data_IF_228328321275
#
_entry.id   IF_228328321275
#
_cell.length_a   1.000
_cell.length_b   1.000
_cell.length_c   1.000
_cell.angle_alpha   90.00
_cell.angle_beta   90.00
_cell.angle_gamma   90.00
#
_symmetry.space_group_name_H-M   'P 1'
#
loop_
_entity.id
_entity.type
_entity.pdbx_description
1 polymer ?
#
# COMPACT_ATOMS: atom_id res chain seq x y z
N UNK A 1 -20.81 -5.52 25.99
CA UNK A 1 -19.90 -6.08 26.70
C UNK A 1 -19.23 -6.86 25.27
N UNK A 2 -17.32 -7.49 26.07
CA UNK A 2 -16.83 -7.74 24.88
C UNK A 2 -17.84 -9.34 24.07
N UNK A 3 -18.25 -10.49 25.16
CA UNK A 3 -18.74 -11.21 24.42
C UNK A 3 -20.11 -11.45 24.05
N UNK A 4 -20.85 -10.19 24.06
CA UNK A 4 -22.05 -9.91 22.90
C UNK A 4 -21.53 -9.90 21.30
N UNK A 5 -20.38 -9.10 21.37
CA UNK A 5 -19.72 -9.50 19.60
C UNK A 5 -18.98 -10.57 19.21
N UNK A 6 -18.35 -11.44 20.47
CA UNK A 6 -17.61 -12.36 20.36
C UNK A 6 -17.97 -13.79 20.36
N UNK A 7 -19.44 -13.86 20.57
CA UNK A 7 -20.01 -14.82 21.30
C UNK A 7 -20.59 -14.78 22.48
N UNK A 8 -21.74 -14.96 22.72
CA UNK A 8 -22.03 -15.59 24.28
C UNK A 8 -21.29 -16.77 25.06
N UNK A 9 -20.63 -16.80 25.70
CA UNK A 9 -20.12 -18.33 26.89
C UNK A 9 -21.44 -17.88 27.91
N UNK A 10 -22.11 -19.01 27.44
CA UNK A 10 -22.89 -19.93 28.05
C UNK A 10 -22.22 -20.76 28.68
N UNK A 11 -20.94 -20.82 28.72
CA UNK A 11 -20.18 -21.74 29.56
C UNK A 11 -18.82 -20.89 29.76
N UNK A 12 -18.38 -20.25 30.90
CA UNK A 12 -16.93 -19.45 31.21
C UNK A 12 -15.88 -21.19 31.18
N UNK A 13 -15.94 -20.69 29.53
CA UNK A 13 -14.74 -21.90 29.45
C UNK A 13 -13.46 -21.51 29.92
N UNK A 14 -12.41 -21.89 30.51
CA UNK A 14 -11.45 -21.79 31.41
C UNK A 14 -10.42 -21.12 29.71
N UNK A 15 -10.12 -19.98 30.41
CA UNK A 15 -9.47 -19.44 28.75
C UNK A 15 -8.39 -20.37 28.78
N UNK A 16 -8.29 -20.22 27.70
CA UNK A 16 -6.92 -20.78 27.26
C UNK A 16 -5.46 -20.32 27.86
N UNK A 17 -5.26 -20.92 29.16
CA UNK A 17 -4.25 -20.26 29.66
C UNK A 17 -2.81 -20.18 28.44
N UNK A 18 -2.77 -19.13 27.23
CA UNK A 18 -1.41 -19.51 27.33
C UNK A 18 -0.08 -19.64 27.89
N UNK A 19 0.36 -20.93 28.34
CA UNK A 19 1.57 -20.88 28.74
C UNK A 19 2.69 -20.47 28.11
N UNK A 20 2.40 -19.42 27.41
CA UNK A 20 3.25 -18.61 27.27
C UNK A 20 4.34 -18.14 28.37
N UNK A 21 5.21 -19.12 28.60
CA UNK A 21 6.02 -19.00 29.71
C UNK A 21 6.22 -17.25 29.98
N UNK A 22 6.37 -16.88 31.73
CA UNK A 22 6.89 -15.82 32.04
C UNK A 22 8.12 -15.51 31.94
N UNK A 23 8.76 -15.36 30.41
CA UNK A 23 9.97 -15.00 30.02
C UNK A 23 9.94 -13.63 30.45
N UNK A 24 10.06 -13.17 31.06
CA UNK A 24 10.90 -11.41 31.06
C UNK A 24 10.54 -10.49 30.16
N UNK A 25 9.64 -9.60 30.42
CA UNK A 25 8.88 -8.26 29.88
C UNK A 25 9.47 -7.62 28.78
N UNK A 26 10.81 -8.30 28.31
CA UNK A 26 12.35 -8.08 27.18
C UNK A 26 11.57 -9.08 25.91
N UNK A 27 10.87 -9.88 26.35
CA UNK A 27 10.60 -11.11 25.02
C UNK A 27 9.74 -11.07 24.28
N UNK A 28 8.76 -10.05 24.54
CA UNK A 28 8.14 -9.81 23.33
C UNK A 28 8.55 -8.49 22.34
N UNK A 29 9.35 -8.38 21.94
CA UNK A 29 9.81 -7.61 20.80
C UNK A 29 9.08 -7.78 19.82
N UNK A 30 7.64 -7.63 19.78
CA UNK A 30 6.48 -7.55 18.42
C UNK A 30 7.54 -6.93 17.07
N UNK A 31 7.48 -8.10 16.28
CA UNK A 31 7.97 -8.07 14.89
C UNK A 31 7.25 -7.09 13.88
N UNK A 32 6.34 -6.34 14.37
CA UNK A 32 5.26 -4.94 14.27
C UNK A 32 5.97 -4.55 12.93
N UNK A 33 5.35 -4.61 11.82
CA UNK A 33 6.04 -3.79 10.45
C UNK A 33 4.60 -3.15 9.91
N UNK A 34 4.51 -1.77 9.68
CA UNK A 34 3.27 -1.58 8.78
C UNK A 34 2.82 -2.79 7.59
N UNK A 35 1.87 -3.28 7.07
CA UNK A 35 1.52 -4.19 6.36
C UNK A 35 1.92 -3.94 4.87
N UNK A 36 2.30 -2.82 4.39
CA UNK A 36 3.04 -2.23 3.20
C UNK A 36 4.31 -2.96 3.20
N UNK A 37 5.12 -2.89 4.09
CA UNK A 37 6.44 -3.07 4.62
C UNK A 37 6.59 -4.36 5.08
N UNK A 38 5.57 -5.31 4.84
CA UNK A 38 5.80 -6.51 5.42
C UNK A 38 7.14 -7.54 4.51
N UNK A 39 6.54 -7.92 3.26
CA UNK A 39 7.36 -8.32 2.03
C UNK A 39 8.75 -7.73 2.36
N UNK A 40 8.85 -6.66 2.13
CA UNK A 40 10.12 -5.73 2.46
C UNK A 40 11.22 -6.39 3.78
N UNK A 41 10.52 -6.24 4.48
CA UNK A 41 10.76 -6.88 6.45
C UNK A 41 11.40 -8.35 6.28
N UNK A 42 10.33 -9.31 5.80
CA UNK A 42 10.95 -10.72 5.24
C UNK A 42 12.13 -10.54 4.81
N UNK A 43 11.96 -10.23 3.19
CA UNK A 43 13.81 -10.25 2.84
C UNK A 43 14.42 -9.62 3.22
N UNK A 44 14.48 -8.37 3.47
CA UNK A 44 15.87 -7.90 5.07
C UNK A 44 16.08 -8.79 5.57
N UNK A 45 14.92 -9.41 6.46
CA UNK A 45 15.35 -10.51 7.73
C UNK A 45 16.72 -11.47 6.74
N UNK A 46 15.36 -12.30 5.62
CA UNK A 46 16.02 -13.52 5.64
C UNK A 46 17.57 -13.18 4.79
N UNK A 47 17.45 -11.52 4.29
CA UNK A 47 18.94 -11.94 3.86
C UNK A 47 19.95 -11.34 4.66
N UNK A 48 19.48 -10.57 6.25
CA UNK A 48 20.59 -10.59 7.06
C UNK A 48 21.00 -12.00 7.88
N UNK A 49 20.41 -12.75 7.57
CA UNK A 49 20.61 -14.74 7.91
C UNK A 49 21.16 -15.04 7.06
N UNK A 50 21.29 -14.84 5.59
CA UNK A 50 21.45 -15.53 4.80
C UNK A 50 23.32 -15.48 4.99
N UNK A 51 24.15 -17.16 4.48
CA UNK A 51 25.30 -17.05 4.60
C UNK A 51 25.84 -16.35 3.31
N UNK A 52 26.95 -15.72 3.30
CA UNK A 52 27.98 -15.25 2.73
C UNK A 52 28.10 -16.02 1.83
N UNK A 53 28.06 -15.04 0.02
CA UNK A 53 28.58 -15.67 -0.68
C UNK A 53 27.34 -16.71 -1.87
N UNK A 54 26.32 -16.70 -0.67
CA UNK A 54 25.43 -18.08 -0.91
C UNK A 54 24.28 -17.49 -2.17
N UNK A 55 23.87 -18.27 -3.32
CA UNK A 55 23.26 -17.93 -3.89
C UNK A 55 21.98 -17.69 -3.60
N UNK A 56 21.45 -17.85 -2.52
CA UNK A 56 20.41 -17.11 -1.53
C UNK A 56 20.65 -15.44 -1.57
N UNK A 57 21.41 -15.29 -0.94
CA UNK A 57 22.16 -14.01 -0.66
C UNK A 57 21.88 -13.41 -1.79
N UNK A 58 22.41 -13.92 -2.90
CA UNK A 58 22.23 -13.12 -4.46
C UNK A 58 20.73 -12.98 -4.80
N UNK A 59 20.07 -13.73 -4.80
CA UNK A 59 18.66 -14.01 -5.02
C UNK A 59 17.58 -13.20 -4.06
N UNK A 60 17.82 -12.97 -2.45
CA UNK A 60 17.46 -11.96 -1.61
C UNK A 60 17.80 -10.56 -2.59
N UNK A 61 19.22 -10.30 -2.71
CA UNK A 61 19.57 -9.05 -2.77
C UNK A 61 18.43 -8.26 -4.08
N UNK A 62 18.43 -9.05 -5.11
CA UNK A 62 17.80 -9.11 -6.63
C UNK A 62 16.35 -8.85 -6.28
N UNK A 63 15.83 -9.45 -5.30
CA UNK A 63 14.55 -9.50 -4.83
C UNK A 63 14.44 -8.12 -4.07
N UNK A 64 14.63 -7.49 -3.31
CA UNK A 64 14.52 -6.90 -2.66
C UNK A 64 14.88 -5.62 -3.30
N UNK A 65 15.81 -5.37 -4.82
CA UNK A 65 16.33 -4.53 -5.56
C UNK A 65 15.08 -3.84 -6.12
N UNK A 66 14.30 -5.62 -6.50
CA UNK A 66 12.84 -5.10 -7.26
C UNK A 66 11.85 -4.66 -6.27
N UNK A 67 11.79 -5.05 -5.32
CA UNK A 67 10.71 -4.34 -4.20
C UNK A 67 10.86 -2.58 -4.26
N UNK A 68 12.12 -2.28 -4.05
CA UNK A 68 12.18 -1.36 -4.17
C UNK A 68 11.73 -0.36 -5.31
N UNK A 69 12.08 -0.74 -6.71
CA UNK A 69 12.53 -0.63 -7.62
C UNK A 69 10.80 -0.54 -7.94
N UNK A 70 9.81 -1.52 -7.66
CA UNK A 70 8.89 -1.00 -7.84
C UNK A 70 7.92 -0.23 -7.22
N UNK A 71 8.35 -0.05 -6.06
CA UNK A 71 7.66 1.09 -5.60
C UNK A 71 7.89 2.41 -5.69
N UNK A 72 9.04 2.36 -6.14
CA UNK A 72 9.80 3.72 -7.20
C UNK A 72 8.82 4.27 -8.37
N UNK A 73 8.93 2.92 -8.85
CA UNK A 73 7.83 3.31 -10.44
C UNK A 73 6.37 3.43 -9.78
N UNK A 74 5.66 3.04 -8.75
CA UNK A 74 4.20 3.06 -8.27
C UNK A 74 3.77 4.81 -8.00
N UNK A 75 4.98 5.00 -7.32
CA UNK A 75 5.27 6.61 -6.14
C UNK A 75 5.06 7.66 -7.75
N UNK A 76 5.85 7.10 -8.59
CA UNK A 76 6.21 8.06 -9.88
C UNK A 76 5.19 8.44 -10.48
N UNK A 77 4.98 7.08 -10.88
CA UNK A 77 3.55 7.53 -11.84
C UNK A 77 2.27 7.76 -11.36
N UNK A 78 1.83 7.83 -10.09
CA UNK A 78 0.70 8.32 -9.22
C UNK A 78 1.07 9.89 -9.15
N UNK A 79 1.62 10.15 -8.85
CA UNK A 79 2.53 11.49 -8.82
C UNK A 79 2.59 12.01 -10.00
N UNK A 80 3.18 11.53 -10.80
CA UNK A 80 2.76 12.08 -12.57
C UNK A 80 1.33 12.03 -13.21
N UNK A 81 0.71 11.43 -12.41
CA UNK A 81 -0.65 11.20 -12.94
C UNK A 81 -1.65 12.29 -12.22
N UNK A 82 -0.84 12.07 -10.74
CA UNK A 82 -1.48 13.99 -10.37
C UNK A 82 -1.38 15.15 -10.85
N UNK A 83 0.45 15.30 -11.21
CA UNK A 83 0.96 16.03 -11.85
C UNK A 83 -0.26 16.93 -13.14
N UNK A 84 -0.05 15.73 -13.79
CA UNK A 84 -0.52 15.56 -15.51
C UNK A 84 -2.24 16.43 -15.35
N UNK A 85 -3.39 15.44 -14.22
CA UNK A 85 -4.32 15.83 -13.76
C UNK A 85 -4.75 17.49 -13.51
N UNK A 86 -3.18 17.96 -13.24
CA UNK A 86 -3.33 19.52 -12.19
C UNK A 86 -2.60 20.19 -13.34
N UNK A 87 -2.32 19.95 -14.97
CA UNK A 87 -1.43 20.80 -15.33
C UNK A 87 -2.56 21.98 -15.57
N UNK A 88 -3.84 22.28 -15.60
CA UNK A 88 -4.12 23.18 -15.77
C UNK A 88 -4.40 23.89 -14.23
N UNK A 89 -4.75 23.57 -13.33
CA UNK A 89 -4.49 24.16 -12.23
C UNK A 89 -3.23 23.77 -10.74
N UNK A 90 -1.99 24.44 -11.42
CA UNK A 90 -1.03 23.41 -10.38
C UNK A 90 -0.95 23.92 -9.14
N UNK A 91 -1.95 25.10 -8.18
CA UNK A 91 -1.82 25.11 -6.93
C UNK A 91 -2.18 24.01 -5.90
N UNK A 92 -2.86 23.34 -6.78
CA UNK A 92 -3.24 22.05 -5.86
C UNK A 92 -2.55 20.29 -5.23
N UNK A 93 -1.22 20.54 -6.23
CA UNK A 93 -0.39 19.60 -6.66
C UNK A 93 -0.03 19.23 -5.42
N UNK A 94 0.52 20.01 -4.20
CA UNK A 94 1.00 20.04 -3.13
C UNK A 94 -0.39 19.47 -1.94
N UNK A 95 -1.10 19.98 -2.04
CA UNK A 95 -1.98 19.50 -1.53
C UNK A 95 -2.88 17.85 -2.09
N UNK A 96 -2.68 17.52 -3.31
CA UNK A 96 -3.01 16.40 -3.63
C UNK A 96 -1.97 15.22 -3.07
N UNK A 97 -0.32 15.21 -3.38
CA UNK A 97 0.35 14.13 -3.04
C UNK A 97 1.05 14.09 -1.73
N UNK A 98 1.08 15.55 -1.19
CA UNK A 98 1.14 15.38 0.80
C UNK A 98 0.16 14.31 1.43
N UNK A 99 0.92 13.68 2.30
CA UNK A 99 0.31 12.72 3.22
C UNK A 99 -0.95 13.01 3.80
N UNK A 100 -1.53 13.85 3.42
CA UNK A 100 -3.18 14.84 4.02
C UNK A 100 -3.79 13.53 3.36
N UNK A 101 -5.04 13.26 3.65
CA UNK A 101 -5.64 12.39 3.50
C UNK A 101 -6.82 13.67 3.77
N UNK A 102 -7.70 13.53 2.06
CA UNK A 102 -9.19 14.62 2.47
C UNK A 102 -10.19 13.42 2.59
N UNK A 103 -11.37 13.48 3.12
CA UNK A 103 -12.72 13.23 3.60
C UNK A 103 -12.96 12.33 2.21
N UNK A 104 -13.32 11.55 1.73
CA UNK A 104 -14.02 11.01 0.27
C UNK A 104 -15.28 11.31 0.88
N UNK A 105 -15.86 12.53 -0.62
CA UNK A 105 -16.89 12.84 -0.71
C UNK A 105 -18.03 12.27 -2.13
N UNK A 106 -16.79 12.47 -2.69
CA UNK A 106 -16.93 12.24 -4.22
C UNK A 106 -16.87 10.67 -4.63
N UNK A 107 -17.59 9.77 -4.30
CA UNK A 107 -17.31 8.18 -4.40
C UNK A 107 -17.24 7.97 -6.03
N UNK A 108 -18.65 8.51 -6.84
CA UNK A 108 -18.48 8.20 -8.29
C UNK A 108 -17.10 8.48 -8.77
N UNK A 109 -16.80 9.76 -8.88
CA UNK A 109 -14.98 10.20 -8.92
C UNK A 109 -14.07 9.20 -9.06
N UNK A 110 -13.69 8.62 -7.86
CA UNK A 110 -13.08 7.82 -7.24
C UNK A 110 -12.88 6.61 -7.55
N UNK A 111 -14.73 5.72 -7.42
CA UNK A 111 -14.69 4.55 -8.36
C UNK A 111 -14.64 4.59 -9.65
N UNK A 112 -14.31 5.46 -10.31
CA UNK A 112 -14.22 5.49 -12.21
C UNK A 112 -12.84 5.40 -12.08
N UNK A 113 -11.98 5.90 -11.28
CA UNK A 113 -10.31 6.89 -11.54
C UNK A 113 -9.61 5.21 -11.34
N UNK A 114 -9.87 4.48 -10.04
CA UNK A 114 -9.60 3.85 -9.36
C UNK A 114 -9.65 2.44 -10.68
N UNK A 115 -10.65 2.15 -11.17
CA UNK A 115 -11.30 1.22 -11.59
C UNK A 115 -10.37 1.14 -13.18
N UNK A 116 -10.18 2.69 -13.28
CA UNK A 116 -9.41 2.90 -14.54
C UNK A 116 -7.96 2.31 -14.42
N UNK A 117 -7.52 3.10 -13.26
CA UNK A 117 -6.44 2.96 -12.56
C UNK A 117 -5.63 1.31 -12.81
N UNK A 118 -6.36 0.27 -12.42
CA UNK A 118 -6.31 -1.26 -12.28
C UNK A 118 -6.40 -1.75 -13.92
N UNK A 119 -7.02 -1.15 -14.82
CA UNK A 119 -6.99 -2.03 -16.02
C UNK A 119 -5.71 -1.09 -16.74
N UNK A 120 -5.32 0.12 -16.65
CA UNK A 120 -4.27 0.64 -17.13
C UNK A 120 -2.75 0.75 -16.45
N UNK A 121 -2.63 0.56 -15.20
CA UNK A 121 -1.28 0.85 -14.81
C UNK A 121 -1.28 0.13 -13.77
N UNK A 122 -2.05 -0.47 -12.92
CA UNK A 122 -1.86 -1.20 -11.95
C UNK A 122 -2.41 -2.11 -11.30
N UNK A 123 -2.27 -3.49 -10.59
CA UNK A 123 -3.11 -4.22 -9.90
C UNK A 123 -3.16 -3.32 -8.10
N UNK A 124 -4.77 -3.36 -7.84
CA UNK A 124 -4.97 -2.54 -6.87
C UNK A 124 -4.97 -3.97 -5.57
N UNK A 125 -4.44 -5.11 -6.01
CA UNK A 125 -4.40 -6.02 -4.44
C UNK A 125 -2.77 -5.81 -3.99
N UNK A 126 -1.90 -4.79 -4.72
CA UNK A 126 -1.23 -4.42 -4.28
C UNK A 126 -0.99 -3.44 -3.28
N UNK A 127 -0.55 -3.76 -1.85
CA UNK A 127 -0.54 -3.47 -0.83
C UNK A 127 0.13 -1.91 -0.77
N UNK A 128 1.25 -1.79 -1.63
CA UNK A 128 1.91 -0.36 -1.86
C UNK A 128 0.95 0.72 -2.74
N UNK A 129 0.34 -0.21 -3.80
CA UNK A 129 -0.54 0.70 -4.79
C UNK A 129 -1.93 1.40 -3.64
N UNK A 130 -2.61 0.43 -3.14
CA UNK A 130 -3.56 0.60 -2.06
C UNK A 130 -3.39 1.54 -1.25
N UNK A 131 -1.88 1.96 -0.42
CA UNK A 131 -1.45 2.78 0.23
C UNK A 131 -0.96 4.18 -0.62
N UNK A 132 -1.30 4.59 -2.34
CA UNK A 132 -1.06 5.38 -2.70
C UNK A 132 -2.22 6.24 -3.03
N UNK A 133 -3.49 5.43 -3.17
CA UNK A 133 -4.81 5.40 -3.73
C UNK A 133 -5.74 6.97 -3.03
N UNK A 134 -4.73 7.07 -1.64
CA UNK A 134 -5.19 8.70 -1.28
C UNK A 134 -5.26 9.71 -2.33
N UNK A 135 -3.83 9.73 -2.95
CA UNK A 135 -3.86 10.74 -3.90
C UNK A 135 -4.55 10.90 -4.80
N UNK A 136 -5.60 9.83 -5.42
CA UNK A 136 -6.54 10.16 -6.14
C UNK A 136 -7.57 10.23 -5.69
N UNK A 137 -7.75 9.87 -4.59
CA UNK A 137 -9.24 10.60 -3.21
C UNK A 137 -8.68 11.98 -3.30
N UNK A 138 -7.72 12.66 -3.07
CA UNK A 138 -7.41 13.78 -3.25
C UNK A 138 -7.74 14.70 -4.43
N UNK A 139 -7.44 13.78 -5.35
CA UNK A 139 -7.99 14.42 -6.68
C UNK A 139 -8.80 14.75 -6.93
N UNK A 140 -10.42 13.98 -6.41
CA UNK A 140 -11.45 13.99 -6.90
C UNK A 140 -12.03 14.64 -5.84
N UNK A 141 -11.55 15.15 -4.63
CA UNK A 141 -12.14 16.20 -3.39
C UNK A 141 -11.89 17.60 -3.95
N UNK A 142 -10.79 17.73 -4.29
CA UNK A 142 -10.19 18.83 -5.22
C UNK A 142 -10.89 19.73 -6.11
N UNK A 143 -11.83 18.49 -7.05
CA UNK A 143 -12.58 19.20 -7.87
C UNK A 143 -11.86 18.71 -9.39
N UNK A 144 -11.52 17.72 -9.50
CA UNK A 144 -10.81 17.44 -10.94
C UNK A 144 -12.05 16.45 -11.35
N UNK A 145 -12.01 16.45 -12.45
CA UNK A 145 -12.98 15.72 -13.17
C UNK A 145 -12.27 14.38 -13.45
N UNK A 146 -13.22 13.41 -13.30
CA UNK A 146 -13.12 12.12 -13.27
C UNK A 146 -12.27 11.89 -14.97
N UNK A 147 -12.76 12.58 -15.88
CA UNK A 147 -12.60 12.38 -17.50
C UNK A 147 -11.20 12.77 -17.29
N UNK A 148 -10.65 13.69 -17.06
CA UNK A 148 -9.62 14.54 -16.92
C UNK A 148 -8.30 13.55 -15.96
N UNK A 149 -8.69 13.19 -14.94
CA UNK A 149 -8.03 12.18 -14.49
C UNK A 149 -7.78 10.99 -15.60
N UNK A 150 -8.85 10.37 -16.10
CA UNK A 150 -8.88 9.02 -16.77
C UNK A 150 -7.66 9.12 -17.84
N UNK A 151 -7.79 10.71 -18.50
CA UNK A 151 -6.60 11.17 -19.43
C UNK A 151 -5.09 11.34 -19.33
N UNK A 152 -5.07 11.74 -18.07
CA UNK A 152 -3.80 11.45 -17.40
C UNK A 152 -3.37 10.45 -17.29
N UNK A 153 -4.23 9.53 -16.75
CA UNK A 153 -3.88 7.89 -16.58
C UNK A 153 -3.50 7.15 -17.95
N UNK A 154 -4.50 7.36 -18.88
CA UNK A 154 -4.02 7.10 -20.53
C UNK A 154 -2.43 7.42 -21.06
N UNK A 155 -2.08 8.68 -20.46
CA UNK A 155 -0.99 9.01 -20.91
C UNK A 155 0.48 9.06 -20.26
N UNK A 156 0.06 8.07 -18.53
CA UNK A 156 0.90 8.42 -18.15
C UNK A 156 1.14 6.56 -17.86
N UNK A 157 0.58 5.94 -18.20
CA UNK A 157 0.04 4.21 -18.15
C UNK A 157 -0.08 3.67 -19.32
N UNK A 158 1.01 3.90 -20.28
CA UNK A 158 1.10 3.68 -21.95
C UNK A 158 0.98 1.78 -21.75
N UNK A 159 1.21 0.81 -20.64
CA UNK A 159 1.11 -0.03 -20.75
C UNK A 159 1.06 -0.68 -19.07
N UNK A 160 -0.11 -1.68 -19.09
CA UNK A 160 -0.31 -2.49 -17.16
C UNK A 160 0.65 -2.52 -16.73
N UNK A 161 1.54 -2.76 -15.46
CA UNK A 161 2.58 -3.02 -15.19
C UNK A 161 2.29 -4.30 -14.05
N UNK A 162 2.60 -5.29 -14.40
CA UNK A 162 2.32 -6.72 -13.61
C UNK A 162 3.48 -6.12 -12.66
N UNK A 163 3.56 -6.55 -11.12
CA UNK A 163 4.56 -6.57 -10.16
C UNK A 163 4.49 -7.93 -9.96
N UNK A 164 5.38 -9.14 -9.48
CA UNK A 164 5.33 -10.46 -9.21
C UNK A 164 5.26 -10.36 -7.73
N UNK A 165 4.14 -10.77 -7.16
CA UNK A 165 3.44 -11.31 -5.65
C UNK A 165 4.09 -12.98 -5.38
#
# INVERSE_FOLDING_TARGET
NVSEFQGATKQIYKPIRNLLKKHNNAALRRDAVPTQNVRISIVTRRLAAAKDNSIEKQKLQLELAQLYNDREIITSRIEQIAATSLSINRGGYLEVVTEKRLKLTRYDCYQSVTEHIQEKCFDLQNEFVLNKLYIIANLCEIGSLDVTINKAIDQVCNERLHFDY
#
